data_IF_156676229851
#
_entry.id   IF_156676229851
#
_cell.length_a   1.000
_cell.length_b   1.000
_cell.length_c   1.000
_cell.angle_alpha   90.00
_cell.angle_beta   90.00
_cell.angle_gamma   90.00
#
_symmetry.space_group_name_H-M   'P 1'
#
loop_
_entity.id
_entity.type
_entity.pdbx_description
1 polymer ?
#
# COMPACT_ATOMS: atom_id res chain seq x y z
N UNK A 1 -12.18 0.98 6.97
CA UNK A 1 -12.34 2.79 7.05
C UNK A 1 -10.92 2.84 6.12
N UNK A 2 -10.96 4.77 5.30
CA UNK A 2 -9.78 4.90 5.06
C UNK A 2 -8.54 5.11 6.04
N UNK A 3 -8.84 5.26 6.88
CA UNK A 3 -7.81 5.65 8.48
C UNK A 3 -7.06 3.90 8.48
N UNK A 4 -7.96 3.10 8.11
CA UNK A 4 -7.65 1.37 8.15
C UNK A 4 -6.44 1.25 7.01
N UNK A 5 -6.98 1.59 6.12
CA UNK A 5 -5.96 1.42 4.37
C UNK A 5 -5.21 2.46 4.75
N UNK A 6 -4.91 3.53 5.21
CA UNK A 6 -3.67 4.23 4.93
C UNK A 6 -2.40 3.61 6.21
N UNK A 7 -3.06 2.92 6.93
CA UNK A 7 -2.22 2.16 8.32
C UNK A 7 -1.90 1.33 7.88
N UNK A 8 -2.68 0.30 7.15
CA UNK A 8 -2.42 -1.10 6.44
C UNK A 8 -0.61 -0.79 5.19
N UNK A 9 -1.26 0.54 4.43
CA UNK A 9 -0.47 0.99 3.61
C UNK A 9 1.11 1.51 4.06
N UNK A 10 0.85 2.27 5.34
CA UNK A 10 2.28 2.94 5.95
C UNK A 10 3.71 0.98 6.41
N UNK A 11 2.06 0.40 6.99
CA UNK A 11 2.71 -0.51 7.28
C UNK A 11 3.97 -1.65 6.24
N UNK A 12 2.62 -1.46 5.31
CA UNK A 12 3.50 -2.21 4.18
C UNK A 12 4.29 -1.75 3.68
N UNK A 13 4.70 -0.28 3.15
CA UNK A 13 5.38 0.44 3.13
C UNK A 13 6.79 0.25 3.57
N UNK A 14 6.55 0.61 5.05
CA UNK A 14 7.94 0.29 6.33
C UNK A 14 8.29 -1.47 5.87
N UNK A 15 7.36 -2.49 5.93
CA UNK A 15 7.59 -3.80 5.24
C UNK A 15 8.47 -3.99 4.56
N UNK A 16 7.72 -3.30 3.22
CA UNK A 16 8.50 -3.59 1.83
C UNK A 16 10.34 -3.17 1.67
N UNK A 17 10.41 -2.26 2.79
CA UNK A 17 11.51 -1.41 1.98
C UNK A 17 11.51 -0.28 1.10
N UNK A 18 10.06 -0.11 0.64
CA UNK A 18 10.13 0.87 -0.34
C UNK A 18 10.23 2.57 0.17
N UNK A 19 11.30 2.62 -1.21
CA UNK A 19 12.05 4.17 -1.11
C UNK A 19 11.51 4.92 -1.93
N UNK A 20 10.56 4.78 -3.40
CA UNK A 20 9.79 5.50 -4.38
C UNK A 20 8.98 5.00 -4.84
N UNK A 21 8.02 5.88 -5.72
CA UNK A 21 7.22 5.27 -6.34
C UNK A 21 7.35 4.08 -7.63
N UNK A 22 8.34 3.82 -7.84
CA UNK A 22 8.80 2.39 -8.83
C UNK A 22 8.72 1.68 -7.38
N UNK A 23 8.38 1.17 -6.49
CA UNK A 23 8.51 0.25 -5.49
C UNK A 23 7.15 -0.26 -5.42
N UNK A 24 5.85 0.71 -5.45
CA UNK A 24 4.68 0.26 -5.39
C UNK A 24 4.15 -0.92 -5.49
N UNK A 25 4.79 -1.84 -6.44
CA UNK A 25 4.57 -3.11 -6.77
C UNK A 25 4.84 -3.51 -5.55
N UNK A 26 5.57 -3.71 -4.87
CA UNK A 26 6.18 -4.31 -3.66
C UNK A 26 4.80 -4.04 -2.64
N UNK A 27 4.85 -2.88 -2.53
CA UNK A 27 3.47 -2.74 -1.56
C UNK A 27 2.67 -3.18 -1.91
N UNK A 28 2.12 -3.29 -3.27
CA UNK A 28 0.62 -3.94 -3.42
C UNK A 28 0.77 -5.14 -3.24
N UNK A 29 1.62 -6.52 -3.50
CA UNK A 29 2.00 -7.49 -3.66
C UNK A 29 1.45 -8.11 -1.83
N UNK A 30 2.35 -6.91 -1.05
CA UNK A 30 2.61 -6.99 0.01
C UNK A 30 0.99 -7.11 0.66
N UNK A 31 0.02 -5.80 0.42
CA UNK A 31 -1.19 -5.90 0.73
C UNK A 31 -2.15 -6.81 -0.11
N UNK A 32 -1.72 -7.40 -1.37
CA UNK A 32 -2.63 -8.48 -1.42
C UNK A 32 -2.10 -9.48 -0.72
N UNK A 33 -1.33 -9.77 -0.12
CA UNK A 33 -0.91 -11.28 0.58
C UNK A 33 -1.73 -11.36 2.23
N UNK A 34 -1.41 -9.42 2.41
CA UNK A 34 -2.15 -9.43 3.61
C UNK A 34 -3.98 -9.33 3.97
N UNK A 35 -4.64 -8.80 2.86
CA UNK A 35 -5.55 -8.18 2.65
C UNK A 35 -6.66 -8.46 1.38
N UNK A 36 -5.94 -10.04 1.00
CA UNK A 36 -6.65 -10.32 -0.18
C UNK A 36 -8.28 -10.05 0.03
N UNK A 37 -9.10 -9.83 -0.87
CA UNK A 37 -11.07 -9.80 -0.55
C UNK A 37 -11.27 -8.78 0.22
N UNK A 38 -10.67 -8.03 1.12
CA UNK A 38 -10.93 -7.07 1.60
C UNK A 38 -10.12 -5.75 2.02
N UNK A 39 -9.96 -5.33 0.75
CA UNK A 39 -9.41 -3.79 0.10
C UNK A 39 -9.69 -3.51 -0.90
N UNK A 40 -10.06 -2.52 -1.32
CA UNK A 40 -10.33 -2.06 -3.23
C UNK A 40 -8.83 -1.43 -3.22
N UNK A 41 -7.77 -2.68 -3.94
CA UNK A 41 -6.55 -2.35 -4.57
C UNK A 41 -6.46 -1.36 -5.45
N UNK A 42 -7.62 -1.11 -5.85
CA UNK A 42 -7.70 0.05 -7.24
C UNK A 42 -7.55 1.58 -6.35
N UNK A 43 -7.87 1.70 -5.14
CA UNK A 43 -7.71 2.68 -4.36
C UNK A 43 -6.97 2.23 -3.54
N UNK A 44 -6.23 1.18 -3.26
CA UNK A 44 -5.39 1.91 -2.03
C UNK A 44 -3.98 1.73 -3.46
N UNK A 45 -4.23 1.16 -4.57
CA UNK A 45 -3.24 1.58 -5.56
C UNK A 45 -2.74 3.53 -5.61
N UNK A 46 -3.34 4.17 -5.78
CA UNK A 46 -3.78 5.41 -5.74
C UNK A 46 -3.14 5.70 -4.62
N UNK A 47 -3.95 5.20 -3.12
CA UNK A 47 -3.28 6.13 -1.97
C UNK A 47 -1.58 5.56 -1.86
N UNK A 48 -1.09 4.52 -2.35
CA UNK A 48 0.26 3.44 -2.41
C UNK A 48 1.06 4.74 -2.98
N UNK A 49 0.45 4.88 -3.90
CA UNK A 49 1.34 6.10 -4.96
C UNK A 49 1.57 7.20 -4.26
N UNK A 50 0.13 7.83 -3.77
CA UNK A 50 0.65 9.01 -2.83
C UNK A 50 1.33 9.10 -1.47
N UNK A 51 1.63 7.70 -1.12
CA UNK A 51 1.89 7.46 0.31
C UNK A 51 4.14 8.15 -0.20
N UNK A 52 4.47 7.27 -1.52
CA UNK A 52 5.78 6.78 -2.00
C UNK A 52 6.31 8.09 -2.79
N UNK A 53 5.19 9.00 -3.00
CA UNK A 53 5.54 10.04 -3.65
C UNK A 53 5.95 11.57 -3.39
N UNK A 54 5.23 11.01 -2.20
CA UNK A 54 5.62 12.27 -0.99
C UNK A 54 6.31 12.07 -0.17
#
# INVERSE_FOLDING_TARGET
SDDEVKAAIADAVTESGAASVEDMGKVIAILRAKFAGQMDFGKASGLVKAALAG
#
